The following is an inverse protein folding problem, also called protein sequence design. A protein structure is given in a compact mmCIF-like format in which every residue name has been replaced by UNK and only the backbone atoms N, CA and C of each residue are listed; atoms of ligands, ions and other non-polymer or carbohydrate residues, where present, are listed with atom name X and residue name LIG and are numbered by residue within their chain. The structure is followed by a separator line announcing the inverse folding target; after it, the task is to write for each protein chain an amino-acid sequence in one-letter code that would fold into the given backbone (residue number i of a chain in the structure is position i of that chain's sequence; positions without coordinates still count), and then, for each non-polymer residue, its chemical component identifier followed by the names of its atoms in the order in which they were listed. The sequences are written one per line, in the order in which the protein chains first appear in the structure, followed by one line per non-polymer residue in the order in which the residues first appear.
data_IF_443082199304
#
_entry.id   IF_443082199304
#
_cell.length_a   1.000
_cell.length_b   1.000
_cell.length_c   1.000
_cell.angle_alpha   90.00
_cell.angle_beta   90.00
_cell.angle_gamma   90.00
#
_symmetry.space_group_name_H-M   'P 1'
#
loop_
_entity.id
_entity.type
_entity.pdbx_description
1 polymer ?
#
# COMPACT_ATOMS: atom_id res chain seq x y z
N UNK A 1 -4.05 19.71 14.57
CA UNK A 1 -4.08 18.55 13.78
C UNK A 1 -3.71 19.28 12.21
N UNK A 2 -2.13 18.87 11.61
CA UNK A 2 -2.03 20.05 10.46
C UNK A 2 -3.19 18.95 9.13
N UNK A 3 -3.77 19.87 8.21
CA UNK A 3 -4.72 19.80 7.00
C UNK A 3 -3.32 18.71 6.16
N UNK A 4 -3.80 17.88 6.07
CA UNK A 4 -2.90 17.13 4.63
C UNK A 4 -3.26 17.82 3.38
N UNK A 5 -2.19 18.57 3.10
CA UNK A 5 -2.36 19.07 1.49
C UNK A 5 -1.98 18.18 0.83
N UNK A 6 -2.61 16.91 0.20
CA UNK A 6 -2.61 16.11 -1.03
C UNK A 6 -1.50 16.44 -1.96
N UNK A 7 -1.26 17.42 -2.87
CA UNK A 7 -0.80 18.63 -3.83
C UNK A 7 1.19 18.27 -2.63
N UNK A 8 1.39 19.55 -1.86
CA UNK A 8 2.21 19.06 -1.23
C UNK A 8 2.80 18.16 -1.06
N UNK A 9 2.30 17.08 -0.19
CA UNK A 9 2.76 15.33 0.11
C UNK A 9 2.73 14.63 -0.91
N UNK A 10 2.40 15.13 -1.85
CA UNK A 10 2.72 14.13 -3.14
C UNK A 10 4.51 14.70 -3.75
N UNK A 11 4.50 15.97 -3.84
CA UNK A 11 5.43 16.60 -3.86
C UNK A 11 7.35 16.31 -3.16
N UNK A 12 6.73 16.09 -1.73
CA UNK A 12 7.48 15.68 -1.26
C UNK A 12 7.95 13.88 -1.36
N UNK A 13 7.23 12.99 -1.76
CA UNK A 13 7.39 11.78 -2.37
C UNK A 13 8.26 11.85 -3.43
N UNK A 14 7.77 12.34 -4.59
CA UNK A 14 8.86 12.96 -5.36
C UNK A 14 10.05 13.21 -5.79
N UNK A 15 10.34 14.51 -4.66
CA UNK A 15 11.92 15.23 -3.91
C UNK A 15 12.53 13.93 -2.84
N UNK A 16 11.87 13.15 -2.54
CA UNK A 16 12.23 11.79 -2.08
C UNK A 16 12.42 12.44 -0.48
N UNK A 17 11.92 13.23 0.30
CA UNK A 17 12.27 14.13 1.17
C UNK A 17 10.96 13.72 2.30
N UNK A 18 10.66 12.73 2.55
CA UNK A 18 9.51 12.21 3.33
C UNK A 18 9.70 11.90 4.41
N UNK A 19 9.00 13.11 5.17
CA UNK A 19 9.61 12.83 7.27
C UNK A 19 8.50 12.50 8.14
N UNK A 20 8.45 11.48 8.57
CA UNK A 20 7.57 10.60 8.83
C UNK A 20 8.22 10.78 10.54
N UNK A 21 7.22 11.20 11.42
CA UNK A 21 7.37 11.97 12.57
C UNK A 21 7.41 10.44 13.59
N UNK A 22 6.75 9.50 13.11
CA UNK A 22 6.91 8.33 13.66
C UNK A 22 7.01 7.38 12.68
N UNK A 23 8.38 7.51 12.39
CA UNK A 23 8.92 6.52 11.25
C UNK A 23 9.71 5.12 12.03
N UNK A 24 8.71 3.76 11.35
CA UNK A 24 9.04 2.30 12.08
C UNK A 24 9.86 1.98 10.50
N UNK A 25 11.04 1.40 10.94
CA UNK A 25 11.91 0.84 9.77
C UNK A 25 11.84 -0.63 9.60
N UNK A 26 10.94 -0.67 8.69
CA UNK A 26 10.15 -1.95 8.00
C UNK A 26 11.37 -3.14 7.59
N UNK A 27 11.94 -2.46 6.88
CA UNK A 27 13.30 -3.17 6.50
C UNK A 27 14.01 -4.06 7.53
N UNK A 28 14.18 -3.50 8.76
CA UNK A 28 14.47 -3.84 9.59
C UNK A 28 14.29 -4.85 10.48
N UNK A 29 12.52 -5.10 10.79
CA UNK A 29 12.18 -5.65 11.80
C UNK A 29 12.00 -7.23 11.26
N UNK A 30 11.40 -8.04 12.65
CA UNK A 30 11.57 -9.18 12.07
C UNK A 30 9.88 -9.75 11.19
N UNK A 31 9.97 -11.12 10.53
CA UNK A 31 8.74 -11.09 9.76
C UNK A 31 7.48 -11.30 11.04
N UNK A 32 7.98 -11.29 11.85
CA UNK A 32 6.77 -11.26 13.64
C UNK A 32 6.24 -10.09 13.62
N UNK A 33 7.21 -9.10 13.81
CA UNK A 33 7.11 -7.70 14.11
C UNK A 33 5.92 -6.45 13.14
N UNK A 34 6.62 -7.29 11.53
CA UNK A 34 5.70 -6.88 10.57
C UNK A 34 4.84 -7.21 10.55
N UNK A 35 4.19 -8.58 11.44
CA UNK A 35 2.87 -9.12 10.73
C UNK A 35 1.76 -8.56 11.98
N UNK A 36 2.32 -7.92 13.56
CA UNK A 36 1.49 -7.62 14.68
C UNK A 36 1.79 -6.02 14.45
N UNK A 37 2.60 -5.28 13.29
CA UNK A 37 2.30 -3.97 12.93
C UNK A 37 0.79 -3.62 11.79
N UNK A 38 0.85 -4.94 10.94
CA UNK A 38 -0.15 -4.85 10.38
C UNK A 38 -1.80 -5.24 10.88
N UNK A 39 -1.84 -6.12 12.06
CA UNK A 39 -2.46 -6.99 12.91
C UNK A 39 -3.29 -5.57 13.65
N UNK A 40 -2.10 -4.79 14.12
CA UNK A 40 -2.67 -3.68 14.60
C UNK A 40 -3.46 -2.51 13.97
N UNK A 41 -3.09 -2.27 12.83
CA UNK A 41 -3.55 -1.74 11.68
C UNK A 41 -4.78 -2.07 11.25
N UNK A 42 -4.92 -3.31 10.86
CA UNK A 42 -6.46 -3.91 10.85
C UNK A 42 -7.53 -3.69 12.10
N UNK A 43 -7.18 -4.09 13.38
CA UNK A 43 -7.72 -4.02 14.40
C UNK A 43 -8.09 -2.12 14.63
N UNK A 44 -7.07 -1.31 14.27
CA UNK A 44 -7.64 0.06 14.80
C UNK A 44 -8.49 0.50 13.40
N UNK A 45 -8.57 -0.06 12.24
CA UNK A 45 -9.39 0.17 11.14
C UNK A 45 -10.33 -0.18 11.38
N UNK A 46 -10.65 -1.63 12.12
CA UNK A 46 -11.82 -2.40 11.91
C UNK A 46 -12.67 -1.67 13.22
N UNK A 47 -12.30 -1.20 14.17
CA UNK A 47 -13.01 -0.54 15.45
C UNK A 47 -13.39 1.05 14.64
N UNK A 48 -12.79 1.56 13.63
CA UNK A 48 -13.47 2.61 13.19
C UNK A 48 -12.27 3.29 11.76
N UNK A 49 -12.68 3.19 10.61
CA UNK A 49 -11.59 3.83 9.73
C UNK A 49 -11.52 5.25 9.64
N UNK A 50 -12.11 6.02 10.62
CA UNK A 50 -11.87 7.10 11.12
C UNK A 50 -10.50 7.28 11.50
N UNK A 51 -10.24 6.41 11.99
CA UNK A 51 -8.69 6.17 12.85
C UNK A 51 -7.45 6.40 11.89
N UNK A 52 -7.88 6.07 10.46
CA UNK A 52 -6.47 6.45 9.67
C UNK A 52 -6.14 8.17 9.78
N UNK A 53 -7.08 8.98 10.55
CA UNK A 53 -6.46 10.59 10.75
C UNK A 53 -5.87 10.38 12.45
N UNK A 54 -5.55 9.96 12.93
CA UNK A 54 -4.70 9.36 14.34
C UNK A 54 -3.15 9.34 13.37
N UNK A 55 -2.56 10.45 13.57
CA UNK A 55 -1.00 10.06 13.05
C UNK A 55 -0.23 8.85 12.71
N UNK A 56 -0.05 8.62 14.24
CA UNK A 56 0.48 6.98 14.55
C UNK A 56 -0.01 6.12 13.29
N UNK A 57 -1.31 5.67 13.10
CA UNK A 57 -1.45 4.74 12.35
C UNK A 57 -1.34 4.91 10.51
N UNK A 58 -1.26 6.37 10.57
CA UNK A 58 -1.40 7.16 9.09
C UNK A 58 0.21 7.37 8.88
N UNK A 59 1.20 7.29 10.03
CA UNK A 59 2.28 7.19 9.72
C UNK A 59 2.67 5.77 9.79
N UNK A 60 2.43 4.78 10.35
CA UNK A 60 2.38 3.77 10.19
C UNK A 60 2.09 2.89 8.84
N UNK A 61 0.88 3.32 8.16
CA UNK A 61 0.98 3.01 6.97
C UNK A 61 1.46 3.87 5.79
N UNK A 62 1.81 4.63 6.14
CA UNK A 62 3.19 5.53 5.16
C UNK A 62 4.09 4.70 5.26
N UNK A 63 4.62 4.37 6.19
CA UNK A 63 6.11 3.66 6.21
C UNK A 63 5.89 1.86 5.60
N UNK A 64 4.61 1.71 6.08
CA UNK A 64 4.84 0.50 4.54
C UNK A 64 4.48 0.73 3.37
N UNK A 65 3.70 1.58 2.65
CA UNK A 65 3.79 2.00 1.49
C UNK A 65 5.45 2.31 1.31
N UNK A 66 5.97 3.16 1.92
CA UNK A 66 7.61 3.68 1.69
C UNK A 66 8.74 2.49 1.09
N UNK A 67 8.06 1.53 1.69
CA UNK A 67 9.37 0.24 2.09
C UNK A 67 8.84 -0.49 1.16
N UNK A 68 7.42 -0.21 0.38
CA UNK A 68 6.53 -1.70 -0.45
C UNK A 68 7.36 -2.39 -1.30
N UNK A 69 8.40 -1.88 -2.00
CA UNK A 69 9.55 -2.53 -2.74
C UNK A 69 10.06 -3.31 -1.94
N UNK A 70 10.68 -3.43 -1.05
CA UNK A 70 11.42 -4.14 -0.05
C UNK A 70 10.58 -5.35 0.74
N UNK A 71 9.21 -5.30 0.56
CA UNK A 71 8.52 -6.56 1.23
C UNK A 71 8.41 -7.38 0.43
N UNK A 72 8.26 -8.36 1.12
CA UNK A 72 7.60 -9.94 0.50
C UNK A 72 6.23 -9.84 -0.11
N UNK A 73 6.09 -10.68 -1.31
CA UNK A 73 4.84 -10.65 -1.70
C UNK A 73 3.53 -10.48 -0.70
N UNK A 74 3.33 -11.60 -0.15
CA UNK A 74 2.79 -12.13 0.50
C UNK A 74 2.17 -10.69 1.68
N UNK A 75 3.33 -9.63 2.09
CA UNK A 75 2.90 -8.71 2.82
C UNK A 75 2.82 -7.48 2.00
N UNK A 76 2.84 -7.69 0.94
CA UNK A 76 2.42 -6.36 -0.17
C UNK A 76 1.12 -6.92 -0.26
N UNK A 77 0.66 -7.85 -0.41
CA UNK A 77 -1.01 -8.34 -0.67
C UNK A 77 -1.28 -7.84 0.79
N UNK A 78 -1.18 -8.33 1.56
CA UNK A 78 -1.66 -7.52 2.96
C UNK A 78 -1.78 -5.90 3.30
N UNK A 79 -0.83 -5.34 3.06
CA UNK A 79 -0.57 -3.80 2.66
C UNK A 79 -1.88 -3.32 1.87
N UNK A 80 -1.82 -3.69 0.96
CA UNK A 80 -2.84 -3.13 -0.31
C UNK A 80 -4.68 -3.86 0.15
N UNK A 81 -4.49 -5.19 1.41
CA UNK A 81 -5.74 -5.40 1.50
C UNK A 81 -6.32 -4.35 3.06
N UNK A 82 -5.40 -4.29 3.96
CA UNK A 82 -5.58 -3.79 4.65
C UNK A 82 -6.20 -2.01 3.85
N UNK A 83 -5.19 -1.32 3.06
CA UNK A 83 -5.75 0.36 2.68
C UNK A 83 -7.32 -0.15 2.01
N UNK A 84 -7.24 -0.89 1.09
CA UNK A 84 -8.84 -1.12 0.30
C UNK A 84 -10.16 -1.77 1.06
N UNK A 85 -9.66 -2.61 2.41
CA UNK A 85 -10.36 -2.76 3.37
C UNK A 85 -11.44 -1.92 4.29
N UNK A 86 -10.12 -0.55 4.73
CA UNK A 86 -10.73 0.53 5.27
C UNK A 86 -11.19 1.37 4.69
N UNK A 87 -10.81 1.58 3.43
CA UNK A 87 -11.39 2.78 2.67
C UNK A 87 -13.01 1.93 1.89
N UNK A 88 -13.26 0.58 1.79
CA UNK A 88 -14.26 0.29 1.76
C UNK A 88 -15.19 0.24 3.13
N UNK A 89 -14.77 0.05 3.89
CA UNK A 89 -15.58 0.16 5.42
C UNK A 89 -15.54 1.77 5.48
N UNK A 90 -14.78 2.56 4.98
CA UNK A 90 -15.19 4.21 5.32
C UNK A 90 -16.32 4.33 4.39
N UNK A 91 -16.05 4.04 3.26
CA UNK A 91 -17.27 4.47 2.41
C UNK A 91 -19.03 3.97 2.73
N UNK A 92 -18.81 2.35 3.21
CA UNK A 92 -19.88 2.18 4.02
C UNK A 92 -20.34 3.17 5.47
N UNK A 93 -19.60 3.36 5.80
CA UNK A 93 -19.74 3.97 7.18
C UNK A 93 -20.52 5.49 6.37
N UNK A 94 -20.39 6.38 5.72
CA UNK A 94 -20.29 7.35 5.15
C UNK A 94 -21.93 7.13 4.81
N UNK A 95 -22.00 6.04 3.75
CA UNK A 95 -23.50 5.81 3.23
C UNK A 95 -24.73 5.35 4.43
N UNK A 96 -24.29 5.03 5.60
CA UNK A 96 -24.76 4.20 6.55
C UNK A 96 -25.29 6.17 7.90
N UNK A 97 -24.15 6.97 7.80
CA UNK A 97 -24.33 7.96 8.05
C UNK A 97 -25.14 9.25 7.47
N UNK A 98 -25.01 9.05 6.12
CA UNK A 98 -26.07 9.96 5.12
C UNK A 98 -27.28 9.58 5.11
N UNK A 99 -27.94 8.86 5.80
CA UNK A 99 -29.20 8.52 6.45
C UNK A 99 -29.55 9.09 7.78
N UNK A 100 -28.68 9.33 8.02
CA UNK A 100 -28.73 9.80 9.58
C UNK A 100 -28.98 11.13 9.81
N UNK A 101 -29.96 12.12 9.81
CA UNK A 101 -30.42 13.64 10.32
C UNK A 101 -29.45 14.33 10.76
N UNK A 102 -28.89 13.29 12.16
CA UNK A 102 -27.91 14.15 13.20
C UNK A 102 -26.78 14.22 13.04
N UNK A 103 -25.84 13.03 11.44
CA UNK A 103 -24.87 12.83 11.80
C UNK A 103 -23.32 13.81 11.88
N UNK A 104 -22.45 12.93 12.39
CA UNK A 104 -21.11 13.53 12.39
C UNK A 104 -20.50 14.54 11.53
N UNK A 105 -19.82 15.46 11.96
CA UNK A 105 -18.93 16.17 10.96
C UNK A 105 -18.28 16.19 9.48
N UNK A 106 -18.91 16.47 8.21
CA UNK A 106 -18.26 16.07 7.14
C UNK A 106 -16.78 16.46 6.97
N UNK A 107 -16.35 17.50 7.92
CA UNK A 107 -14.83 17.25 8.39
C UNK A 107 -14.03 15.96 8.31
N UNK A 108 -14.80 15.23 9.60
CA UNK A 108 -13.79 13.92 9.85
C UNK A 108 -13.51 12.93 8.68
N UNK A 109 -14.86 12.97 8.10
CA UNK A 109 -15.06 12.15 6.46
C UNK A 109 -14.11 12.67 5.22
N UNK A 110 -13.91 14.18 5.15
CA UNK A 110 -13.15 14.32 4.59
C UNK A 110 -11.59 14.26 4.67
N UNK A 111 -11.09 14.70 5.54
CA UNK A 111 -9.71 14.22 6.35
C UNK A 111 -9.47 12.90 6.33
N UNK A 112 -10.09 11.74 6.80
CA UNK A 112 -9.83 10.40 6.41
C UNK A 112 -9.54 10.23 5.35
N UNK A 113 -10.65 10.43 4.32
CA UNK A 113 -10.13 10.13 2.70
C UNK A 113 -9.23 10.30 2.12
N UNK A 114 -8.93 12.23 2.71
CA UNK A 114 -7.96 12.97 1.88
C UNK A 114 -6.29 12.02 1.76
N UNK A 115 -6.49 11.42 3.43
CA UNK A 115 -5.51 10.34 4.01
C UNK A 115 -5.75 9.04 2.92
N UNK A 116 -6.29 8.35 3.04
CA UNK A 116 -7.07 7.14 2.20
C UNK A 116 -6.26 7.16 0.55
N UNK A 117 -6.98 8.59 -0.03
CA UNK A 117 -6.53 8.46 -1.24
C UNK A 117 -5.04 8.79 -1.56
N UNK A 118 -4.48 9.72 -0.36
CA UNK A 118 -3.10 9.89 -0.67
C UNK A 118 -2.55 8.45 -0.38
N UNK A 119 -2.52 7.46 0.80
CA UNK A 119 -1.67 6.30 0.56
C UNK A 119 -2.33 5.60 -0.21
N UNK A 120 -3.75 5.33 -0.77
CA UNK A 120 -3.37 4.69 -2.58
C UNK A 120 -2.93 5.17 -3.85
N UNK A 121 -2.84 6.21 -3.72
CA UNK A 121 -1.79 7.36 -4.64
C UNK A 121 -0.28 6.57 -4.74
N UNK A 122 -0.06 6.78 -3.52
CA UNK A 122 1.47 6.59 -2.89
C UNK A 122 1.52 4.73 -3.13
N UNK A 123 1.19 4.14 -2.79
CA UNK A 123 0.74 2.49 -2.89
C UNK A 123 0.40 2.38 -4.41
N UNK A 124 0.11 2.61 -5.47
CA UNK A 124 -0.08 2.98 -7.01
C UNK A 124 1.31 2.95 -7.22
N UNK A 125 1.68 4.51 -6.84
CA UNK A 125 3.04 4.76 -7.44
C UNK A 125 4.50 3.64 -7.41
N UNK A 126 4.35 3.18 -6.14
CA UNK A 126 5.40 2.52 -5.72
C UNK A 126 4.98 1.13 -6.04
N UNK A 127 3.47 0.74 -6.62
CA UNK A 127 3.74 -0.39 -6.82
C UNK A 127 3.89 -0.91 -8.28
N UNK A 128 3.66 0.49 -9.28
CA UNK A 128 4.07 0.51 -10.51
C UNK A 128 5.71 0.94 -10.86
N UNK A 129 6.36 1.50 -10.28
CA UNK A 129 8.30 1.23 -10.36
C UNK A 129 7.89 -0.23 -9.18
N UNK A 130 8.00 -0.98 -8.73
CA UNK A 130 8.38 -2.46 -8.00
C UNK A 130 7.94 -2.94 -9.64
N UNK A 131 6.95 -2.80 -10.53
CA UNK A 131 6.34 -3.91 -11.43
C UNK A 131 7.51 -3.90 -13.13
N UNK A 132 7.74 -2.31 -13.02
CA UNK A 132 8.47 -1.41 -14.19
C UNK A 132 9.87 -2.61 -14.40
N UNK A 133 10.99 -1.80 -12.10
CA UNK A 133 12.25 -2.26 -12.07
C UNK A 133 12.05 -4.14 -12.41
N UNK A 134 11.03 -4.99 -12.00
CA UNK A 134 11.17 -6.52 -12.77
C UNK A 134 10.80 -6.60 -13.72
N UNK A 135 10.26 -5.86 -14.85
CA UNK A 135 9.96 -6.50 -15.85
C UNK A 135 11.51 -5.76 -16.65
N UNK A 136 12.06 -4.81 -16.38
CA UNK A 136 13.39 -4.79 -16.76
C UNK A 136 14.72 -5.48 -16.65
N UNK A 137 14.87 -6.50 -15.12
CA UNK A 137 15.60 -7.36 -15.11
C UNK A 137 15.36 -8.43 -15.73
N UNK A 138 14.26 -9.07 -16.04
CA UNK A 138 13.19 -10.40 -16.50
C UNK A 138 14.38 -9.78 -18.41
N UNK A 139 13.55 -8.72 -19.18
CA UNK A 139 14.41 -7.66 -20.44
C UNK A 139 15.79 -8.23 -20.05
N UNK A 140 16.72 -8.00 -19.35
CA UNK A 140 18.12 -7.81 -18.90
C UNK A 140 18.84 -9.47 -19.09
N UNK A 141 18.24 -10.21 -18.22
CA UNK A 141 18.15 -11.71 -18.08
C UNK A 141 18.18 -12.32 -19.47
N UNK A 142 17.09 -11.98 -20.33
CA UNK A 142 16.68 -12.74 -21.60
C UNK A 142 17.55 -12.46 -22.56
N UNK A 143 18.02 -10.68 -22.57
CA UNK A 143 19.40 -10.25 -24.00
C UNK A 143 20.67 -11.06 -23.39
N UNK A 144 20.58 -11.24 -22.24
CA UNK A 144 22.16 -11.90 -22.28
C UNK A 144 22.48 -13.18 -22.43
N UNK A 145 21.20 -14.00 -23.24
CA UNK A 145 21.36 -15.61 -23.78
C UNK A 145 21.63 -15.85 -25.44
N UNK A 146 22.22 -14.61 -25.65
CA UNK A 146 22.87 -14.53 -27.11
C UNK A 146 24.43 -14.74 -26.99
N UNK A 147 24.77 -16.02 -26.74
CA UNK A 147 26.22 -16.52 -27.55
C UNK A 147 26.57 -17.65 -26.25
N UNK A 148 25.96 -18.81 -26.31
CA UNK A 148 26.59 -19.92 -25.68
C UNK A 148 25.61 -21.17 -25.98
N UNK A 149 25.67 -22.06 -26.95
CA UNK A 149 25.52 -23.41 -27.29
C UNK A 149 25.64 -24.29 -25.73
N UNK A 150 23.99 -24.97 -25.58
CA UNK A 150 24.33 -26.21 -24.75
C UNK A 150 23.09 -26.70 -23.81
N UNK A 151 22.03 -26.89 -23.91
CA UNK A 151 21.64 -28.18 -22.70
C UNK A 151 20.71 -28.64 -21.66
N UNK A 152 19.97 -28.29 -21.84
CA UNK A 152 19.24 -29.29 -20.67
C UNK A 152 18.17 -28.04 -19.86
N UNK A 153 17.11 -27.92 -19.77
CA UNK A 153 15.85 -27.49 -18.74
C UNK A 153 16.30 -27.98 -17.19
N UNK A 154 16.09 -26.77 -16.65
CA UNK A 154 15.88 -27.05 -14.83
C UNK A 154 14.59 -26.31 -14.96
N UNK A 155 13.57 -27.15 -14.50
CA UNK A 155 12.33 -26.40 -14.23
C UNK A 155 12.30 -25.84 -12.74
N UNK A 156 12.41 -24.41 -12.82
CA UNK A 156 12.44 -23.67 -11.33
C UNK A 156 11.54 -24.10 -10.88
N UNK A 157 11.19 -25.27 -10.33
CA UNK A 157 10.22 -25.32 -9.15
C UNK A 157 10.06 -24.21 -7.55
N UNK A 158 10.00 -23.06 -8.34
CA UNK A 158 10.74 -22.23 -7.16
C UNK A 158 8.87 -21.40 -7.10
N UNK A 159 8.71 -21.94 -5.54
CA UNK A 159 7.20 -21.39 -4.99
C UNK A 159 6.58 -20.30 -5.50
N UNK A 160 5.12 -21.30 -6.11
CA UNK A 160 4.48 -20.02 -6.39
C UNK A 160 3.32 -19.13 -6.25
N UNK A 161 4.13 -19.31 -4.46
CA UNK A 161 3.38 -18.12 -3.57
C UNK A 161 4.53 -16.82 -3.40
N UNK A 162 5.48 -17.16 -4.58
CA UNK A 162 6.77 -15.79 -4.43
C UNK A 162 5.74 -14.80 -5.88
N UNK A 163 5.23 -14.82 -6.19
CA UNK A 163 4.13 -13.92 -6.71
C UNK A 163 3.25 -12.80 -6.87
N UNK A 164 3.87 -11.43 -6.97
CA UNK A 164 2.93 -10.55 -6.33
C UNK A 164 2.54 -9.94 -7.94
N UNK A 165 0.97 -10.57 -7.89
CA UNK A 165 0.37 -10.03 -8.75
C UNK A 165 0.01 -8.75 -9.07
N UNK A 166 0.36 -7.73 -9.58
CA UNK A 166 0.31 -5.84 -9.84
C UNK A 166 -0.87 -6.52 -10.30
N UNK A 167 -1.36 -6.72 -11.67
CA UNK A 167 -2.29 -6.63 -12.49
C UNK A 167 -3.50 -6.73 -11.65
N UNK A 168 -3.94 -8.08 -11.33
CA UNK A 168 -5.03 -8.41 -10.29
C UNK A 168 -4.99 -7.41 -9.30
N UNK A 169 -4.05 -6.99 -8.51
CA UNK A 169 -4.56 -5.90 -7.27
C UNK A 169 -4.67 -4.42 -7.72
N UNK A 170 -3.81 -3.97 -9.12
CA UNK A 170 -4.69 -2.59 -9.77
C UNK A 170 -6.22 -2.60 -10.07
N UNK A 171 -6.36 -3.85 -10.80
CA UNK A 171 -8.02 -3.94 -11.08
C UNK A 171 -8.75 -3.51 -9.94
N UNK A 172 -8.55 -4.53 -8.53
CA UNK A 172 -8.83 -4.45 -7.13
C UNK A 172 -8.99 -2.86 -6.57
N UNK A 173 -8.37 -2.50 -6.91
CA UNK A 173 -8.23 -0.50 -6.37
C UNK A 173 -8.46 0.09 -7.23
N UNK A 174 -8.56 -0.06 -8.88
CA UNK A 174 -9.49 0.65 -9.84
C UNK A 174 -10.86 0.12 -9.52
N UNK A 175 -11.37 -1.23 -8.75
CA UNK A 175 -12.96 -1.07 -8.55
C UNK A 175 -13.49 -0.60 -6.94
N UNK A 176 -12.57 -0.21 -6.31
CA UNK A 176 -12.99 0.22 -5.33
C UNK A 176 -13.19 1.98 -5.22
N UNK A 177 -12.74 2.67 -6.32
CA UNK A 177 -12.91 3.92 -6.91
C UNK A 177 -14.18 4.25 -7.40
N UNK A 178 -14.60 3.29 -8.24
CA UNK A 178 -15.60 3.23 -9.04
C UNK A 178 -16.99 3.44 -8.47
#
# INVERSE_FOLDING_TARGET
MSELNIADALLEIQEGEVDIEHDIRIAHLSAGDIHDHLNDAVDRLEESPLNVSRPELFDKLRCFVRDFSMLKPHVCNRVADVLLSGINAHIDLIAQQSKDPNCTSLAHHRDALERFAFLLQWLVSVAEARESAKNAEEVAATGRVKRGRGTRKKAATGDADDHWDWPGQRLRTLDTMR
#
